data_IF_220736293561
#
_entry.id   IF_220736293561
#
_cell.length_a   1.000
_cell.length_b   1.000
_cell.length_c   1.000
_cell.angle_alpha   90.00
_cell.angle_beta   90.00
_cell.angle_gamma   90.00
#
_symmetry.space_group_name_H-M   'P 1'
#
loop_
_entity.id
_entity.type
_entity.pdbx_description
1 polymer ?
#
# COMPACT_ATOMS: atom_id res chain seq x y z
N UNK A 1 -1.88 -1.06 -17.61
CA UNK A 1 -2.24 -2.10 -17.35
C UNK A 1 -1.31 -2.37 -16.88
N UNK A 2 -1.73 -3.54 -15.27
CA UNK A 2 -1.11 -3.96 -14.38
C UNK A 2 -0.09 -4.70 -14.90
N UNK A 3 1.41 -4.63 -14.86
CA UNK A 3 2.71 -5.67 -14.93
C UNK A 3 2.10 -7.13 -14.33
N UNK A 4 1.68 -7.44 -13.22
CA UNK A 4 1.73 -8.39 -12.48
C UNK A 4 0.41 -9.06 -12.15
N UNK A 5 -0.40 -9.64 -12.34
CA UNK A 5 -1.90 -10.60 -12.16
C UNK A 5 -1.65 -11.68 -11.05
N UNK A 6 -2.34 -11.86 -9.88
CA UNK A 6 -2.30 -12.94 -9.21
C UNK A 6 -3.34 -13.39 -9.40
N UNK A 7 -3.22 -14.94 -10.22
CA UNK A 7 -3.60 -16.17 -10.90
C UNK A 7 -4.79 -16.65 -9.85
N UNK A 8 -4.33 -16.88 -8.52
CA UNK A 8 -4.52 -17.88 -7.36
C UNK A 8 -3.48 -17.82 -6.04
N UNK A 9 -4.86 -17.88 -5.19
CA UNK A 9 -4.03 -17.73 -3.54
C UNK A 9 -4.59 -19.27 -2.99
N UNK A 10 -3.93 -19.78 -2.52
CA UNK A 10 -4.35 -21.26 -2.07
C UNK A 10 -4.16 -21.19 -0.43
N UNK A 11 -4.84 -21.21 0.93
CA UNK A 11 -4.36 -21.46 1.80
C UNK A 11 -4.62 -23.15 2.18
N UNK A 12 -3.31 -23.31 2.43
CA UNK A 12 -2.74 -24.46 3.67
C UNK A 12 -3.32 -24.50 4.99
N UNK A 13 -3.31 -26.25 5.30
CA UNK A 13 -3.95 -26.15 7.02
C UNK A 13 -4.57 -25.32 7.60
N UNK A 14 -5.92 -25.54 7.14
CA UNK A 14 -7.20 -24.90 6.94
C UNK A 14 -7.91 -25.73 7.06
N UNK A 15 -8.96 -25.93 8.44
CA UNK A 15 -8.68 -24.70 9.56
C UNK A 15 -7.39 -25.83 10.48
N UNK A 16 -6.31 -24.95 11.46
CA UNK A 16 -5.45 -24.98 12.36
C UNK A 16 -6.07 -24.31 13.76
N UNK A 17 -4.74 -24.92 14.51
CA UNK A 17 -4.23 -24.21 15.71
C UNK A 17 -4.38 -23.10 15.77
N UNK A 18 -4.74 -21.92 16.76
CA UNK A 18 -4.12 -20.49 16.53
C UNK A 18 -2.71 -20.05 16.48
N UNK A 19 -1.94 -20.91 17.14
CA UNK A 19 -0.70 -21.22 17.00
C UNK A 19 0.33 -21.47 15.70
N UNK A 20 -0.38 -22.22 14.71
CA UNK A 20 -0.05 -22.89 13.94
C UNK A 20 0.49 -22.03 12.69
N UNK A 21 1.92 -22.42 12.62
CA UNK A 21 2.28 -20.94 10.91
C UNK A 21 0.76 -21.02 10.34
N UNK A 22 1.08 -19.50 9.60
CA UNK A 22 -0.09 -19.60 8.11
C UNK A 22 1.00 -20.20 6.80
N UNK A 23 0.29 -20.63 5.66
CA UNK A 23 0.88 -21.46 5.25
C UNK A 23 -0.18 -20.69 3.44
N UNK A 24 0.49 -20.36 2.86
CA UNK A 24 0.03 -19.49 1.45
C UNK A 24 0.80 -19.96 0.12
N UNK A 25 0.06 -20.93 -0.45
CA UNK A 25 0.56 -21.19 -2.19
C UNK A 25 -0.09 -19.85 -3.01
N UNK A 26 1.07 -18.81 -3.18
CA UNK A 26 0.72 -18.01 -4.55
C UNK A 26 1.33 -18.01 -5.39
N UNK A 27 0.14 -17.96 -6.36
CA UNK A 27 0.64 -18.27 -7.94
C UNK A 27 0.17 -16.96 -8.68
N UNK A 28 0.96 -16.20 -9.53
CA UNK A 28 0.71 -15.07 -10.53
C UNK A 28 1.50 -15.23 -11.52
N UNK A 29 1.19 -14.07 -12.56
CA UNK A 29 1.78 -14.29 -13.91
C UNK A 29 2.67 -12.75 -13.48
N UNK A 30 3.43 -12.74 -14.48
CA UNK A 30 4.51 -11.40 -14.65
C UNK A 30 4.23 -10.88 -16.37
N UNK A 31 3.83 -9.94 -16.68
CA UNK A 31 3.34 -9.79 -18.20
C UNK A 31 4.37 -8.90 -18.74
N UNK A 32 5.54 -8.25 -17.67
CA UNK A 32 6.44 -7.03 -18.05
C UNK A 32 7.25 -7.35 -17.50
N UNK A 33 8.64 -7.43 -17.40
CA UNK A 33 9.64 -7.55 -16.67
C UNK A 33 9.80 -6.45 -15.41
N UNK A 34 10.17 -6.74 -14.79
CA UNK A 34 10.25 -5.82 -13.63
C UNK A 34 11.63 -5.77 -13.01
N UNK A 35 12.83 -4.48 -12.86
CA UNK A 35 13.84 -4.26 -12.75
C UNK A 35 14.40 -4.55 -11.05
N UNK A 36 13.18 -4.15 -10.19
CA UNK A 36 13.12 -3.76 -8.98
C UNK A 36 12.58 -5.07 -8.11
N UNK A 37 12.15 -5.51 -7.03
CA UNK A 37 11.59 -6.68 -6.58
C UNK A 37 10.30 -6.20 -6.35
N UNK A 38 9.10 -7.48 -6.19
CA UNK A 38 8.29 -7.63 -5.44
C UNK A 38 8.13 -7.78 -4.05
N UNK A 39 7.59 -6.95 -3.10
CA UNK A 39 7.00 -7.14 -2.04
C UNK A 39 6.14 -7.59 -1.70
N UNK A 40 5.86 -8.97 -0.76
CA UNK A 40 4.87 -9.79 -0.29
C UNK A 40 4.90 -9.61 1.51
N UNK A 41 3.63 -9.08 1.51
CA UNK A 41 3.41 -8.84 3.19
C UNK A 41 1.95 -9.91 3.63
N UNK A 42 2.38 -10.22 4.89
CA UNK A 42 0.89 -11.02 5.11
C UNK A 42 1.42 -10.28 6.29
N UNK A 43 -0.25 -10.08 7.09
CA UNK A 43 -0.25 -9.17 8.45
C UNK A 43 -1.95 -9.14 8.34
N UNK A 44 -1.68 -9.46 10.07
CA UNK A 44 -2.66 -9.62 10.83
C UNK A 44 -3.21 -8.73 11.59
N UNK A 45 -4.46 -8.23 11.53
CA UNK A 45 -5.43 -7.64 12.07
C UNK A 45 -5.34 -7.67 13.55
N UNK A 46 -4.98 -7.26 14.28
CA UNK A 46 -5.23 -7.45 15.81
C UNK A 46 -6.34 -7.14 16.53
N UNK A 47 -6.98 -5.91 16.04
CA UNK A 47 -8.44 -5.38 16.54
C UNK A 47 -8.92 -4.82 15.53
N UNK A 48 -9.99 -4.73 15.11
CA UNK A 48 -10.70 -4.37 14.18
C UNK A 48 -11.21 -2.40 13.97
N UNK A 49 -10.49 -2.00 15.27
CA UNK A 49 -10.85 -0.43 15.57
C UNK A 49 -9.44 0.53 15.84
N UNK A 50 -8.21 -0.33 15.76
CA UNK A 50 -7.36 0.07 15.67
C UNK A 50 -6.13 -0.57 15.14
N UNK A 51 -5.53 -0.27 14.40
CA UNK A 51 -4.38 -0.82 13.04
C UNK A 51 -3.29 -1.17 14.08
N UNK A 52 -2.73 -0.19 15.29
CA UNK A 52 -1.91 -0.14 15.51
C UNK A 52 -0.94 -1.45 16.36
N UNK A 53 -2.63 -2.31 16.32
CA UNK A 53 -2.38 -3.69 16.71
C UNK A 53 -2.36 -4.61 15.36
N UNK A 54 -2.22 -4.53 14.29
CA UNK A 54 -1.80 -5.07 13.27
C UNK A 54 -0.53 -5.69 13.76
N UNK A 55 -0.78 -6.94 12.92
CA UNK A 55 1.00 -7.42 13.03
C UNK A 55 1.67 -7.66 11.81
N UNK A 56 2.47 -7.69 11.22
CA UNK A 56 3.14 -7.59 10.18
C UNK A 56 4.01 -9.19 10.84
N UNK A 57 3.41 -10.44 9.81
CA UNK A 57 3.74 -11.79 10.41
C UNK A 57 5.02 -11.98 9.23
N UNK A 58 4.59 -11.90 8.17
CA UNK A 58 5.73 -12.08 7.11
C UNK A 58 5.86 -11.01 5.78
N UNK A 59 7.30 -10.62 6.17
CA UNK A 59 7.34 -10.34 4.55
C UNK A 59 8.72 -10.30 3.46
N UNK A 60 8.35 -11.23 2.29
CA UNK A 60 9.34 -11.74 1.22
C UNK A 60 9.63 -10.53 0.09
N UNK A 61 10.69 -10.72 -0.41
CA UNK A 61 11.10 -9.88 -1.25
C UNK A 61 10.89 -10.73 -2.68
N UNK A 62 10.54 -10.95 -3.86
CA UNK A 62 10.66 -11.73 -5.37
C UNK A 62 11.16 -10.53 -6.25
N UNK A 63 12.34 -10.86 -6.45
CA UNK A 63 12.78 -10.11 -8.05
C UNK A 63 14.58 -10.70 -7.70
N UNK A 64 15.03 -10.19 -9.04
CA UNK A 64 14.10 -9.36 -10.45
C UNK A 64 12.99 -10.17 -10.99
N UNK A 65 12.14 -9.79 -11.13
CA UNK A 65 11.12 -10.54 -11.99
C UNK A 65 10.82 -10.38 -13.58
N UNK A 66 10.98 -11.87 -14.18
CA UNK A 66 10.92 -11.79 -15.75
C UNK A 66 9.37 -12.10 -16.05
N UNK A 67 9.13 -11.63 -17.25
CA UNK A 67 7.98 -12.43 -17.79
C UNK A 67 8.09 -13.54 -17.45
N UNK A 68 6.99 -14.13 -16.90
CA UNK A 68 6.27 -15.76 -16.97
C UNK A 68 5.58 -16.19 -15.88
N UNK A 69 4.92 -17.50 -15.71
CA UNK A 69 4.14 -17.73 -14.14
C UNK A 69 5.25 -18.28 -13.12
N UNK A 70 4.86 -18.18 -12.05
CA UNK A 70 5.62 -17.71 -10.86
C UNK A 70 4.67 -18.79 -9.69
N UNK A 71 5.18 -19.26 -8.85
CA UNK A 71 4.30 -19.98 -7.90
C UNK A 71 5.16 -20.43 -6.72
N UNK A 72 4.64 -20.33 -5.40
CA UNK A 72 5.95 -19.87 -3.94
C UNK A 72 4.88 -20.34 -3.14
N UNK A 73 5.67 -21.00 -1.65
CA UNK A 73 4.67 -20.68 -0.26
C UNK A 73 5.26 -19.78 0.54
N UNK A 74 4.33 -18.67 0.68
CA UNK A 74 4.70 -17.87 2.04
C UNK A 74 4.27 -18.47 3.17
N UNK A 75 5.16 -18.78 3.91
CA UNK A 75 4.88 -19.64 5.58
C UNK A 75 5.48 -18.26 6.34
N UNK A 76 4.68 -18.14 7.61
CA UNK A 76 4.33 -16.94 8.10
C UNK A 76 4.26 -17.67 9.70
N UNK A 77 4.75 -17.07 10.49
CA UNK A 77 4.59 -17.40 12.25
C UNK A 77 3.11 -17.10 12.49
N UNK A 78 2.92 -17.41 13.70
CA UNK A 78 1.44 -16.96 13.89
C UNK A 78 1.13 -15.49 14.96
N UNK A 79 0.41 -14.66 14.41
CA UNK A 79 0.41 -13.62 15.40
C UNK A 79 0.75 -13.60 17.11
N UNK A 80 1.12 -13.15 17.89
CA UNK A 80 1.93 -12.91 19.59
C UNK A 80 0.46 -12.44 19.79
N UNK A 81 0.13 -13.40 20.33
CA UNK A 81 -1.17 -13.01 21.09
C UNK A 81 -1.15 -11.81 22.45
N UNK A 82 -0.52 -11.93 22.72
CA UNK A 82 -0.09 -10.30 23.82
C UNK A 82 -0.42 -8.73 22.96
N UNK A 83 -0.40 -9.15 22.04
CA UNK A 83 -0.39 -8.08 21.27
C UNK A 83 -1.76 -7.56 20.48
N UNK A 84 -2.66 -8.60 20.78
CA UNK A 84 -4.06 -8.36 20.31
C UNK A 84 -5.04 -8.07 21.87
N UNK A 85 -5.46 -7.40 21.43
CA UNK A 85 -6.82 -7.21 22.21
C UNK A 85 -7.13 -8.19 23.09
N UNK A 86 -7.71 -8.73 23.74
CA UNK A 86 -7.99 -9.99 24.52
C UNK A 86 -9.62 -10.20 23.96
N UNK A 87 -10.58 -8.88 24.13
CA UNK A 87 -11.93 -9.32 23.46
C UNK A 87 -11.43 -9.35 22.18
N UNK A 88 -10.49 -9.56 21.09
CA UNK A 88 -10.27 -9.55 19.71
C UNK A 88 -9.59 -10.57 19.22
N UNK A 89 -9.21 -11.38 20.16
CA UNK A 89 -8.38 -13.14 20.02
C UNK A 89 -10.10 -13.80 19.90
N UNK A 90 -10.51 -13.80 20.03
CA UNK A 90 -11.96 -15.04 19.54
C UNK A 90 -13.07 -13.94 19.03
N UNK A 91 -13.29 -14.21 18.11
CA UNK A 91 -14.02 -14.28 17.00
C UNK A 91 -13.81 -13.82 15.62
N UNK A 92 -14.11 -13.07 15.14
CA UNK A 92 -13.87 -12.58 12.98
C UNK A 92 -12.90 -11.57 13.40
N UNK A 93 -11.76 -12.25 12.61
CA UNK A 93 -11.32 -10.85 12.50
C UNK A 93 -10.71 -10.89 11.26
N UNK A 94 -9.86 -10.53 10.51
CA UNK A 94 -9.01 -9.87 8.93
C UNK A 94 -7.41 -10.24 8.71
N UNK A 95 -7.05 -11.10 7.69
CA UNK A 95 -5.57 -11.71 7.57
C UNK A 95 -5.41 -10.71 5.75
N UNK A 96 -4.43 -10.05 5.37
CA UNK A 96 -4.06 -9.62 4.61
C UNK A 96 -2.73 -9.39 3.74
N UNK A 97 -2.55 -10.31 2.78
CA UNK A 97 -1.46 -10.57 2.11
C UNK A 97 -1.61 -9.31 0.73
N UNK A 98 -0.43 -8.37 1.10
CA UNK A 98 -0.49 -7.32 0.45
C UNK A 98 0.85 -7.87 -1.01
N UNK A 99 0.79 -7.35 -2.11
CA UNK A 99 1.84 -7.14 -2.70
C UNK A 99 2.11 -5.82 -3.26
N UNK A 100 3.20 -5.45 -3.33
CA UNK A 100 3.75 -4.24 -3.46
C UNK A 100 5.04 -4.25 -4.66
N UNK A 101 5.16 -2.79 -4.98
CA UNK A 101 6.03 -2.67 -6.51
C UNK A 101 7.00 -1.09 -5.97
N UNK A 102 7.96 -1.28 -5.45
CA UNK A 102 8.72 -0.14 -5.31
C UNK A 102 8.11 0.80 -4.08
N UNK A 103 7.90 0.16 -3.01
CA UNK A 103 6.93 0.49 -1.85
C UNK A 103 5.45 0.79 -2.75
N UNK A 104 5.18 0.64 -3.75
CA UNK A 104 3.52 0.99 -4.10
C UNK A 104 2.91 -0.45 -3.88
N UNK A 105 1.79 -0.38 -2.71
CA UNK A 105 1.39 -1.56 -3.14
C UNK A 105 -0.02 -1.45 -4.21
N UNK A 106 -0.28 -2.43 -4.83
CA UNK A 106 -1.09 -2.72 -5.87
C UNK A 106 -2.08 -4.01 -5.89
N UNK A 107 -2.04 -4.51 -5.02
CA UNK A 107 -2.91 -5.68 -4.35
C UNK A 107 -2.89 -6.15 -3.58
N UNK A 108 -4.43 -6.45 -2.70
CA UNK A 108 -4.05 -6.35 -1.33
C UNK A 108 -5.72 -7.64 -1.92
N UNK A 109 -5.65 -8.62 -1.06
CA UNK A 109 -5.96 -9.91 -0.85
C UNK A 109 -6.54 -10.46 0.86
N UNK A 110 -7.95 -9.63 1.18
CA UNK A 110 -8.18 -9.93 2.87
C UNK A 110 -8.45 -11.15 2.82
N UNK A 111 -8.61 -12.23 3.67
CA UNK A 111 -9.53 -13.40 4.16
C UNK A 111 -10.18 -12.71 5.78
N UNK A 112 -10.90 -13.32 5.52
CA UNK A 112 -11.62 -13.51 7.26
C UNK A 112 -11.49 -14.59 7.70
N UNK A 113 -10.89 -13.90 8.96
CA UNK A 113 -10.23 -15.44 9.71
C UNK A 113 -11.37 -15.46 11.29
N UNK A 114 -12.03 -16.71 11.18
CA UNK A 114 -12.70 -17.12 11.95
C UNK A 114 -11.84 -17.97 13.52
N UNK A 115 -11.76 -17.16 14.66
CA UNK A 115 -11.14 -17.90 15.84
C UNK A 115 -12.27 -18.22 16.99
N UNK A 116 -12.44 -19.61 17.35
CA UNK A 116 -13.08 -19.71 17.69
C UNK A 116 -12.12 -20.86 18.68
N UNK A 117 -13.45 -22.04 19.63
CA UNK A 117 -12.62 -22.59 20.65
C UNK A 117 -13.00 -24.17 19.78
N UNK A 118 -12.00 -25.37 19.60
CA UNK A 118 -12.68 -26.52 19.23
C UNK A 118 -13.62 -27.15 19.74
N UNK A 119 -13.91 -26.72 21.28
CA UNK A 119 -14.44 -27.70 22.29
C UNK A 119 -15.79 -26.78 22.65
N UNK A 120 -17.18 -27.62 22.63
CA UNK A 120 -18.07 -27.24 22.40
C UNK A 120 -19.02 -26.72 23.86
N UNK A 121 -17.86 -27.18 24.68
CA UNK A 121 -18.11 -26.44 26.30
C UNK A 121 -17.86 -25.05 26.45
N UNK A 122 -16.54 -25.08 25.97
CA UNK A 122 -16.06 -23.43 25.62
C UNK A 122 -16.37 -22.44 24.89
N UNK A 123 -17.32 -23.01 24.08
CA UNK A 123 -18.15 -21.73 23.52
C UNK A 123 -19.22 -21.36 23.93
N UNK A 124 -20.18 -22.41 24.65
CA UNK A 124 -21.29 -22.41 25.36
C UNK A 124 -20.83 -21.15 26.42
N UNK A 125 -19.85 -21.96 27.61
CA UNK A 125 -19.32 -20.94 28.77
C UNK A 125 -17.86 -20.53 28.77
N UNK A 126 -17.29 -19.78 27.56
CA UNK A 126 -16.08 -18.85 27.60
C UNK A 126 -15.71 -18.78 28.96
N UNK A 127 -14.38 -19.10 29.34
CA UNK A 127 -13.47 -18.51 30.74
C UNK A 127 -13.50 -17.24 30.17
N UNK A 128 -12.90 -16.73 31.61
CA UNK A 128 -13.09 -15.42 31.58
C UNK A 128 -11.91 -15.05 31.10
N UNK A 129 -10.69 -15.85 31.09
CA UNK A 129 -9.41 -15.63 30.38
C UNK A 129 -9.16 -16.51 29.50
N UNK A 130 -9.03 -15.98 28.10
CA UNK A 130 -8.56 -16.86 26.74
C UNK A 130 -7.70 -17.66 26.95
N UNK A 131 -7.87 -19.24 26.38
CA UNK A 131 -7.31 -20.17 26.30
C UNK A 131 -6.75 -20.37 25.06
N UNK A 132 -5.26 -19.51 24.71
CA UNK A 132 -4.87 -19.58 23.35
C UNK A 132 -5.05 -20.91 22.91
N UNK A 133 -4.06 -21.97 23.60
CA UNK A 133 -3.79 -22.78 23.20
C UNK A 133 -4.99 -24.04 22.73
N UNK A 134 -6.36 -23.57 23.29
CA UNK A 134 -7.34 -24.40 22.77
C UNK A 134 -7.86 -23.86 21.49
N UNK A 135 -7.50 -22.25 20.96
CA UNK A 135 -8.21 -21.77 19.97
C UNK A 135 -8.00 -22.55 18.53
N UNK A 136 -8.90 -22.51 17.94
CA UNK A 136 -8.36 -22.59 16.36
C UNK A 136 -9.09 -21.86 15.34
N UNK A 137 -8.64 -21.51 14.45
CA UNK A 137 -8.18 -20.22 13.45
C UNK A 137 -8.92 -21.44 11.98
N UNK A 138 -10.25 -20.66 11.64
CA UNK A 138 -10.39 -20.84 10.10
C UNK A 138 -10.38 -19.75 9.27
N UNK A 139 -9.52 -19.70 8.66
CA UNK A 139 -9.31 -18.58 7.27
C UNK A 139 -10.81 -19.39 5.88
N UNK A 140 -11.50 -18.04 6.21
CA UNK A 140 -12.52 -18.23 5.29
C UNK A 140 -11.73 -18.45 3.88
N UNK A 141 -11.33 -19.10 2.89
CA UNK A 141 -10.27 -18.90 1.62
C UNK A 141 -11.29 -18.95 0.40
N UNK A 142 -12.63 -19.48 0.45
CA UNK A 142 -13.55 -19.81 -0.77
C UNK A 142 -14.79 -17.95 -0.97
N UNK A 143 -13.81 -16.97 -0.19
CA UNK A 143 -14.60 -15.74 -0.64
C UNK A 143 -13.39 -14.41 -0.20
N UNK A 144 -12.36 -14.83 -0.72
CA UNK A 144 -10.99 -13.35 -0.37
C UNK A 144 -12.18 -12.41 -1.08
N UNK A 145 -11.65 -11.21 -0.58
CA UNK A 145 -11.82 -9.87 -0.84
C UNK A 145 -10.62 -9.05 -1.80
N UNK A 146 -10.48 -9.00 -3.10
CA UNK A 146 -9.56 -8.71 -3.53
C UNK A 146 -9.93 -7.12 -4.04
N UNK A 147 -8.78 -6.16 -3.37
CA UNK A 147 -8.57 -4.64 -3.67
C UNK A 147 -7.89 -4.34 -4.93
N UNK A 148 -7.77 -3.70 -5.54
CA UNK A 148 -6.48 -3.60 -6.93
C UNK A 148 -6.32 -2.32 -6.85
N UNK A 149 -5.14 -1.31 -6.63
CA UNK A 149 -4.93 -0.31 -6.85
C UNK A 149 -3.78 0.08 -7.94
N UNK A 150 -4.33 1.07 -8.61
CA UNK A 150 -3.20 1.51 -9.94
C UNK A 150 -2.45 1.98 -9.22
N UNK A 151 -1.08 1.60 -10.24
CA UNK A 151 0.41 2.34 -9.94
C UNK A 151 1.33 1.95 -11.47
N UNK A 152 2.34 3.00 -11.49
CA UNK A 152 3.13 3.49 -11.82
C UNK A 152 4.10 2.11 -12.13
N UNK A 153 4.40 1.01 -12.87
CA UNK A 153 5.45 -0.06 -12.89
C UNK A 153 6.65 0.00 -13.12
N UNK A 154 6.82 1.10 -14.49
CA UNK A 154 7.74 1.79 -15.33
C UNK A 154 7.53 3.21 -15.13
N UNK A 155 8.21 3.58 -13.63
CA UNK A 155 8.55 5.04 -14.08
C UNK A 155 9.53 5.61 -14.80
N UNK A 156 10.50 5.20 -15.10
CA UNK A 156 11.72 5.91 -15.98
C UNK A 156 10.98 5.61 -17.77
N UNK A 157 10.11 5.02 -17.82
CA UNK A 157 9.48 5.29 -19.27
C UNK A 157 9.12 6.42 -19.49
N UNK A 158 8.83 7.04 -18.77
CA UNK A 158 7.85 8.31 -18.84
C UNK A 158 8.54 9.70 -19.21
N UNK A 159 10.21 9.70 -18.70
CA UNK A 159 10.50 10.50 -18.69
C UNK A 159 11.06 11.29 -20.38
N UNK A 160 10.48 10.05 -21.41
CA UNK A 160 10.94 10.23 -22.73
C UNK A 160 9.66 11.07 -23.43
N UNK A 161 8.50 11.79 -23.24
CA UNK A 161 7.60 11.87 -23.70
C UNK A 161 7.10 12.93 -23.14
N UNK A 162 8.09 14.00 -22.89
CA UNK A 162 7.93 15.71 -22.37
C UNK A 162 8.41 16.48 -23.34
N UNK A 163 9.35 15.89 -24.43
CA UNK A 163 9.75 16.75 -25.92
C UNK A 163 8.65 16.73 -26.75
N UNK A 164 7.67 17.18 -26.78
CA UNK A 164 7.02 17.68 -28.29
C UNK A 164 5.53 18.05 -28.03
N UNK A 165 5.11 19.15 -27.54
CA UNK A 165 3.90 20.66 -28.06
C UNK A 165 4.43 21.48 -27.45
N UNK A 166 4.99 22.60 -27.46
CA UNK A 166 5.08 24.11 -27.66
C UNK A 166 4.60 24.17 -28.68
N UNK A 167 2.95 24.17 -29.09
CA UNK A 167 2.49 25.32 -30.06
C UNK A 167 2.36 26.72 -29.25
N UNK A 168 4.07 26.71 -29.72
CA UNK A 168 3.96 29.11 -29.26
C UNK A 168 2.65 29.51 -30.97
N UNK A 169 1.56 30.14 -30.36
CA UNK A 169 0.98 30.94 -30.94
C UNK A 169 1.55 31.91 -31.89
N UNK A 170 1.20 31.54 -33.53
CA UNK A 170 2.14 32.43 -34.38
C UNK A 170 1.79 34.15 -34.09
N UNK A 171 3.16 34.97 -34.24
CA UNK A 171 3.29 36.15 -33.21
C UNK A 171 3.09 36.66 -35.06
N UNK A 172 2.20 37.86 -34.55
CA UNK A 172 1.87 38.73 -36.13
C UNK A 172 2.98 39.70 -35.88
N UNK A 173 3.63 39.59 -37.19
CA UNK A 173 4.87 40.84 -37.54
C UNK A 173 4.35 41.99 -38.30
N UNK A 174 4.19 43.19 -38.50
CA UNK A 174 3.61 43.99 -39.33
C UNK A 174 5.01 44.69 -39.87
N UNK A 175 5.13 44.66 -41.47
CA UNK A 175 6.19 44.91 -42.38
C UNK A 175 6.58 46.36 -42.08
N UNK A 176 8.35 46.59 -42.16
CA UNK A 176 9.05 47.90 -41.76
C UNK A 176 8.97 48.33 -43.09
N UNK A 177 8.54 49.79 -43.16
CA UNK A 177 9.41 50.73 -44.17
C UNK A 177 9.34 52.18 -43.72
N UNK A 178 10.25 52.58 -43.51
CA UNK A 178 10.75 54.11 -43.76
C UNK A 178 10.52 55.47 -42.46
N UNK A 179 11.81 55.75 -41.96
CA UNK A 179 11.73 57.32 -42.07
C UNK A 179 11.61 58.32 -40.46
N UNK A 180 13.06 58.50 -40.05
CA UNK A 180 13.53 59.68 -39.71
C UNK A 180 12.96 59.95 -38.61
N UNK A 181 13.77 60.06 -37.74
CA UNK A 181 14.03 61.00 -36.18
C UNK A 181 14.62 60.50 -35.13
N UNK A 182 15.32 60.69 -34.37
CA UNK A 182 16.09 61.72 -33.38
C UNK A 182 15.16 61.68 -32.30
N UNK A 183 16.68 61.95 -31.05
CA UNK A 183 16.43 62.37 -29.88
C UNK A 183 15.58 61.70 -28.85
N UNK A 184 16.09 61.36 -27.76
CA UNK A 184 17.03 61.93 -26.81
C UNK A 184 16.86 61.60 -25.49
N UNK A 185 18.03 61.48 -24.36
CA UNK A 185 18.24 60.38 -23.22
C UNK A 185 16.98 61.34 -21.93
N UNK A 186 16.39 60.63 -21.21
CA UNK A 186 16.76 60.32 -19.62
C UNK A 186 16.12 59.71 -18.53
N UNK A 187 17.47 59.78 -17.78
CA UNK A 187 17.65 58.91 -16.34
C UNK A 187 16.55 59.33 -15.33
N UNK A 188 16.90 58.72 -14.13
CA UNK A 188 15.92 58.54 -12.85
C UNK A 188 14.60 57.20 -12.40
N UNK A 189 14.39 56.98 -11.64
CA UNK A 189 15.29 56.78 -10.45
C UNK A 189 14.32 56.23 -9.07
N UNK A 190 15.06 54.98 -8.78
CA UNK A 190 14.71 54.21 -6.94
C UNK A 190 13.67 53.76 -7.09
N UNK A 191 13.62 52.90 -6.37
CA UNK A 191 13.14 52.19 -4.83
C UNK A 191 12.15 51.16 -4.34
N UNK A 192 12.31 50.10 -4.60
CA UNK A 192 11.71 48.89 -3.99
C UNK A 192 10.83 49.39 -2.58
N UNK A 193 9.23 48.83 -2.04
CA UNK A 193 8.66 49.06 -1.11
C UNK A 193 9.25 48.20 -0.43
N UNK A 194 9.35 47.73 0.64
CA UNK A 194 9.53 46.82 1.93
C UNK A 194 8.21 46.06 2.66
N UNK A 195 8.50 45.18 2.78
CA UNK A 195 7.64 44.02 3.57
C UNK A 195 7.31 44.73 5.03
N UNK A 196 6.04 43.83 5.25
CA UNK A 196 5.16 44.67 6.61
C UNK A 196 5.77 43.52 7.74
N UNK A 197 5.91 43.48 9.21
CA UNK A 197 6.55 43.68 9.57
C UNK A 197 4.96 42.74 10.70
N UNK A 198 5.33 41.52 11.49
CA UNK A 198 4.16 40.94 12.27
C UNK A 198 4.28 41.74 14.06
N UNK A 199 3.01 41.58 14.75
CA UNK A 199 3.30 41.95 15.86
C UNK A 199 1.84 41.38 16.46
N UNK A 200 1.56 41.10 17.74
CA UNK A 200 2.39 40.10 18.95
C UNK A 200 0.93 39.56 19.37
N UNK A 201 1.85 38.12 20.37
CA UNK A 201 1.09 37.47 21.30
C UNK A 201 0.87 37.99 22.66
N UNK A 202 -0.35 38.06 23.19
CA UNK A 202 -0.74 38.50 24.20
C UNK A 202 -1.03 37.09 25.32
N UNK A 203 -0.23 36.87 26.36
CA UNK A 203 0.29 35.90 27.23
C UNK A 203 -0.73 36.38 28.90
N UNK A 204 -1.17 35.92 29.94
CA UNK A 204 -1.93 35.77 31.22
C UNK A 204 -2.89 36.76 31.56
N UNK A 205 -4.00 35.65 32.03
CA UNK A 205 -4.06 34.75 32.99
C UNK A 205 -4.58 33.73 33.02
#
# INVERSE_FOLDING_TARGET
>A
MSAVNITNVTVLDNPASFLNPFQFEISYECLTPLNDDLEWKLTYVGSAEDETYDQLLESVLVGPVNVGNYRFVLQADPPDPSKIREEDIIGVTVLLLTCSYLGQEFIRVGYYVNNDYDDEQLREEPPPKVLVDRVQRNILSDKPRVTKFPINFHPDDNNDNEDHHQQAPPSDQPPQTGGVGEEEEEEEDHRHPPAPAPAPAEKDS
#
